data_IF_833593653814
#
_entry.id   IF_833593653814
#
_cell.length_a   1.000
_cell.length_b   1.000
_cell.length_c   1.000
_cell.angle_alpha   90.00
_cell.angle_beta   90.00
_cell.angle_gamma   90.00
#
_symmetry.space_group_name_H-M   'P 1'
#
loop_
_entity.id
_entity.type
_entity.pdbx_description
1 polymer ?
#
# COMPACT_ATOMS: atom_id res chain seq x y z
N UNK A 1 11.01 22.68 7.93
CA UNK A 1 10.70 21.50 7.44
C UNK A 1 11.09 20.92 5.57
N UNK A 2 11.68 20.56 6.15
CA UNK A 2 11.63 19.72 4.21
C UNK A 2 10.71 19.28 3.58
N UNK A 3 9.48 19.39 2.52
CA UNK A 3 8.77 19.52 2.04
C UNK A 3 8.89 18.28 1.62
N UNK A 4 7.78 17.20 1.48
CA UNK A 4 8.03 15.22 1.25
C UNK A 4 7.51 16.07 -0.48
N UNK A 5 8.24 15.40 -1.22
CA UNK A 5 7.88 15.90 -2.87
C UNK A 5 7.32 14.30 -3.30
N UNK A 6 5.93 14.49 -3.59
CA UNK A 6 5.02 13.32 -4.35
C UNK A 6 5.06 13.47 -5.70
N UNK A 7 5.75 12.16 -6.68
CA UNK A 7 5.75 12.68 -7.99
C UNK A 7 3.80 11.82 -8.46
N UNK A 8 3.47 12.09 -9.26
CA UNK A 8 1.98 11.72 -9.88
C UNK A 8 2.35 9.98 -10.39
N UNK A 9 1.05 9.40 -10.41
CA UNK A 9 1.40 7.97 -10.86
C UNK A 9 1.95 7.94 -12.79
N UNK A 10 1.40 8.71 -13.33
CA UNK A 10 1.74 8.74 -15.02
C UNK A 10 3.22 8.91 -14.86
N UNK A 11 4.21 9.87 -13.94
CA UNK A 11 5.58 10.18 -13.89
C UNK A 11 6.37 9.03 -13.65
N UNK A 12 5.68 8.34 -12.35
CA UNK A 12 6.10 7.07 -12.17
C UNK A 12 6.15 5.89 -13.01
N UNK A 13 5.28 5.85 -13.72
CA UNK A 13 5.05 4.37 -14.81
C UNK A 13 5.97 5.63 -15.88
N UNK A 14 5.96 6.30 -16.12
CA UNK A 14 7.21 6.77 -17.88
C UNK A 14 8.21 6.32 -16.72
N UNK A 15 8.63 6.39 -15.85
CA UNK A 15 10.32 6.70 -15.21
C UNK A 15 10.32 5.19 -15.25
N UNK A 16 9.35 4.10 -14.96
CA UNK A 16 9.69 2.58 -15.12
C UNK A 16 9.59 2.28 -16.68
N UNK A 17 8.82 2.93 -17.90
CA UNK A 17 9.10 2.89 -18.77
C UNK A 17 10.59 2.99 -19.53
N UNK A 18 10.87 3.99 -18.69
CA UNK A 18 12.47 4.60 -19.46
C UNK A 18 13.35 3.49 -18.91
N UNK A 19 13.16 2.93 -17.48
CA UNK A 19 13.89 1.95 -17.25
C UNK A 19 13.92 0.59 -17.88
N UNK A 20 12.89 0.10 -18.28
CA UNK A 20 12.43 -0.91 -19.33
C UNK A 20 13.04 -0.77 -20.77
N UNK A 21 13.40 0.19 -21.56
CA UNK A 21 14.07 0.67 -22.65
C UNK A 21 15.50 0.77 -22.09
N UNK A 22 16.27 0.65 -20.92
CA UNK A 22 18.06 0.75 -21.14
C UNK A 22 18.20 1.82 -20.22
N UNK A 23 17.20 3.08 -20.57
CA UNK A 23 17.97 4.04 -19.65
C UNK A 23 18.47 4.10 -18.70
N UNK A 24 20.00 4.52 -18.50
CA UNK A 24 20.68 4.68 -17.36
C UNK A 24 18.99 5.55 -16.12
N UNK A 25 19.60 5.12 -15.22
CA UNK A 25 19.08 5.63 -13.86
C UNK A 25 19.21 7.45 -14.01
N UNK A 26 20.44 7.85 -14.09
CA UNK A 26 21.21 9.21 -14.16
C UNK A 26 20.03 9.91 -15.08
N UNK A 27 19.86 9.40 -16.38
CA UNK A 27 19.33 10.36 -17.12
C UNK A 27 17.65 10.14 -17.31
N UNK A 28 17.52 9.23 -16.46
CA UNK A 28 15.77 9.18 -16.03
C UNK A 28 15.37 10.36 -14.62
N UNK A 29 16.41 9.98 -14.20
CA UNK A 29 16.41 10.98 -12.78
C UNK A 29 16.18 12.67 -13.45
N UNK A 30 17.39 12.84 -14.31
CA UNK A 30 17.16 14.24 -14.80
C UNK A 30 16.11 14.79 -15.60
N UNK A 31 15.87 13.42 -16.84
CA UNK A 31 14.31 13.53 -17.91
C UNK A 31 13.29 13.96 -16.77
N UNK A 32 13.18 13.44 -15.61
CA UNK A 32 11.72 14.11 -14.80
C UNK A 32 11.86 14.01 -13.83
N UNK A 33 13.29 15.27 -13.53
CA UNK A 33 13.72 16.10 -11.89
C UNK A 33 12.79 15.21 -10.64
N UNK A 34 13.47 13.72 -10.78
CA UNK A 34 13.69 12.58 -9.68
C UNK A 34 14.72 13.30 -9.29
N UNK A 35 14.41 13.77 -7.84
CA UNK A 35 15.55 13.85 -7.39
C UNK A 35 16.70 12.70 -5.89
N UNK A 36 15.31 11.80 -6.07
CA UNK A 36 16.02 10.65 -5.16
C UNK A 36 15.83 9.31 -6.03
N UNK A 37 17.16 8.46 -5.89
CA UNK A 37 17.10 7.22 -6.46
C UNK A 37 16.11 6.40 -6.49
N UNK A 38 16.25 6.14 -5.11
CA UNK A 38 15.76 5.19 -4.16
C UNK A 38 14.26 5.19 -4.40
N UNK A 39 13.98 6.37 -5.00
CA UNK A 39 12.77 5.99 -5.61
C UNK A 39 12.28 5.21 -7.12
N UNK A 40 12.89 5.64 -7.01
CA UNK A 40 13.21 4.81 -8.73
C UNK A 40 13.36 3.56 -8.40
N UNK A 41 14.23 2.91 -8.01
CA UNK A 41 14.82 2.00 -7.45
C UNK A 41 13.47 1.08 -6.76
N UNK A 42 12.63 1.45 -6.04
CA UNK A 42 11.55 1.39 -5.30
C UNK A 42 10.45 1.19 -6.20
N UNK A 43 9.92 1.81 -7.32
CA UNK A 43 8.69 1.64 -8.17
C UNK A 43 9.06 0.47 -9.02
N UNK A 44 10.88 0.61 -9.81
CA UNK A 44 10.82 -0.42 -10.45
C UNK A 44 10.94 -1.99 -10.06
N UNK A 45 11.01 -2.16 -8.23
CA UNK A 45 11.03 -3.47 -7.56
C UNK A 45 8.84 -3.49 -7.58
N UNK A 46 8.29 -2.82 -7.23
CA UNK A 46 7.13 -2.95 -7.34
C UNK A 46 6.65 -3.53 -8.89
N UNK A 47 7.28 -2.71 -9.95
CA UNK A 47 6.35 -3.30 -10.73
C UNK A 47 7.20 -4.63 -11.23
N UNK A 48 8.42 -4.92 -10.80
CA UNK A 48 8.27 -6.38 -10.68
C UNK A 48 7.93 -7.63 -10.23
N UNK A 49 7.43 -6.93 -8.78
CA UNK A 49 6.49 -7.41 -8.12
C UNK A 49 4.95 -7.94 -8.60
N UNK A 50 4.30 -6.94 -9.58
CA UNK A 50 3.11 -6.64 -10.10
C UNK A 50 2.42 -5.88 -9.36
N UNK A 51 2.53 -5.21 -8.14
CA UNK A 51 2.43 -4.32 -7.08
C UNK A 51 2.13 -3.01 -7.82
N UNK A 52 1.59 -2.79 -8.70
CA UNK A 52 1.30 -1.12 -9.42
C UNK A 52 0.64 -0.53 -9.03
N UNK A 53 -0.53 -1.02 -8.33
CA UNK A 53 -1.19 -1.19 -7.09
C UNK A 53 -0.93 0.91 -5.81
N UNK A 54 0.41 -0.08 -5.62
CA UNK A 54 1.53 0.94 -4.74
C UNK A 54 1.80 2.53 -5.30
N UNK A 55 2.02 2.75 -6.53
CA UNK A 55 1.84 3.67 -7.01
C UNK A 55 1.06 4.95 -6.66
N UNK A 56 -0.09 4.67 -6.89
CA UNK A 56 -0.93 5.38 -6.62
C UNK A 56 -1.62 5.96 -5.26
N UNK A 57 0.14 4.85 -4.19
CA UNK A 57 -0.27 5.80 -2.28
C UNK A 57 -0.04 7.22 -2.61
N UNK A 58 -0.47 8.06 -2.45
CA UNK A 58 0.12 9.09 -1.44
C UNK A 58 0.94 8.97 -0.04
N UNK A 59 2.06 10.24 -0.51
CA UNK A 59 3.01 9.75 0.40
C UNK A 59 2.39 10.70 1.48
N UNK A 60 2.65 10.07 3.20
CA UNK A 60 2.83 10.14 4.14
C UNK A 60 1.38 8.89 5.08
N UNK A 61 0.71 8.69 4.38
CA UNK A 61 -0.20 7.92 4.85
C UNK A 61 0.40 6.09 5.23
N UNK A 62 -0.06 6.35 6.53
CA UNK A 62 0.23 5.00 7.16
C UNK A 62 -0.43 3.77 6.57
N UNK A 63 0.30 2.73 6.32
CA UNK A 63 -0.05 1.52 5.56
C UNK A 63 -2.00 0.69 6.72
N UNK A 64 -3.02 1.28 6.40
CA UNK A 64 -3.77 0.92 7.00
C UNK A 64 -4.13 -0.35 6.54
N UNK A 65 -4.50 -1.06 7.61
CA UNK A 65 -5.07 -2.63 6.75
C UNK A 65 -6.20 -2.26 6.35
N UNK A 66 -6.66 -2.15 5.26
CA UNK A 66 -7.96 -2.16 4.76
C UNK A 66 -8.53 -1.04 3.83
N UNK A 67 -6.91 -0.06 4.13
CA UNK A 67 -6.81 0.95 2.80
C UNK A 67 -5.74 0.74 2.33
N UNK A 68 -5.85 0.14 1.03
CA UNK A 68 -5.12 -0.30 -0.14
C UNK A 68 -5.90 0.69 -1.00
N UNK A 69 -5.27 1.02 -2.77
CA UNK A 69 -6.07 1.12 -3.62
C UNK A 69 -7.32 0.47 -3.71
N UNK A 70 -8.25 0.73 -4.39
CA UNK A 70 -9.77 0.59 -4.38
C UNK A 70 -9.62 -0.92 -5.06
N UNK A 71 -10.87 -2.17 -4.44
CA UNK A 71 -10.67 -2.78 -4.73
C UNK A 71 -10.88 -3.29 -6.51
N UNK A 72 -9.83 -4.26 -6.84
CA UNK A 72 -9.98 -3.98 -8.25
C UNK A 72 -11.48 -4.57 -8.65
N UNK A 73 -12.35 -5.54 -8.04
CA UNK A 73 -13.88 -5.83 -8.15
C UNK A 73 -14.37 -6.14 -6.99
N UNK A 74 -15.76 -6.33 -7.26
CA UNK A 74 -16.37 -6.49 -6.07
C UNK A 74 -16.46 -7.55 -5.04
N UNK A 75 -16.16 -8.62 -5.92
CA UNK A 75 -15.85 -9.96 -5.31
C UNK A 75 -14.72 -10.07 -3.51
N UNK A 76 -13.93 -9.31 -4.46
CA UNK A 76 -12.39 -8.40 -3.57
C UNK A 76 -12.60 -7.89 -2.45
N UNK A 77 -13.94 -6.99 -2.91
CA UNK A 77 -13.99 -5.58 -1.87
C UNK A 77 -15.56 -6.78 -0.70
N UNK A 78 -16.04 -7.96 -1.11
CA UNK A 78 -16.92 -8.49 -0.20
C UNK A 78 -15.85 -9.35 0.62
N UNK A 79 -14.98 -10.28 -0.23
CA UNK A 79 -13.71 -10.92 0.80
C UNK A 79 -13.05 -10.20 1.63
N UNK A 80 -12.94 -9.10 1.71
CA UNK A 80 -11.93 -8.32 2.99
C UNK A 80 -13.38 -7.72 3.98
N UNK A 81 -14.56 -7.07 3.37
CA UNK A 81 -15.51 -7.32 4.43
C UNK A 81 -15.42 -8.11 5.73
N UNK A 82 -16.38 -9.53 4.76
CA UNK A 82 -16.23 -10.51 5.26
C UNK A 82 -15.02 -11.24 6.33
N UNK A 83 -13.83 -11.03 6.18
CA UNK A 83 -12.09 -10.69 6.85
C UNK A 83 -12.51 -9.91 8.30
N UNK A 84 -12.87 -8.87 7.97
CA UNK A 84 -12.79 -8.03 8.82
C UNK A 84 -14.29 -8.31 9.88
N UNK A 85 -15.33 -8.71 9.25
CA UNK A 85 -17.07 -8.89 10.28
C UNK A 85 -15.94 -10.19 11.01
N UNK A 86 -15.59 -11.04 10.28
CA UNK A 86 -14.59 -12.43 11.32
C UNK A 86 -14.22 -11.93 12.82
N UNK A 87 -13.43 -11.15 11.78
CA UNK A 87 -12.32 -10.22 13.36
C UNK A 87 -13.03 -9.69 14.45
N UNK A 88 -13.84 -9.01 14.17
CA UNK A 88 -14.63 -8.30 14.51
C UNK A 88 -15.56 -9.71 15.73
N UNK A 89 -15.96 -10.43 15.17
CA UNK A 89 -17.00 -11.64 15.92
C UNK A 89 -16.00 -12.22 16.62
N UNK A 90 -14.46 -12.66 16.15
CA UNK A 90 -13.71 -13.61 17.58
C UNK A 90 -13.34 -12.43 18.47
N UNK A 91 -12.98 -11.15 18.44
CA UNK A 91 -13.04 -10.53 19.60
C UNK A 91 -14.35 -10.18 20.59
N UNK A 92 -15.38 -10.21 20.37
CA UNK A 92 -16.41 -10.08 21.06
C UNK A 92 -16.73 -11.53 21.42
N UNK A 93 -16.51 -12.55 20.76
CA UNK A 93 -16.49 -13.83 21.56
C UNK A 93 -15.57 -13.90 22.11
N UNK A 94 -14.33 -13.85 22.05
CA UNK A 94 -13.25 -13.68 23.40
C UNK A 94 -13.67 -13.02 24.70
N UNK A 95 -13.64 -11.83 24.25
CA UNK A 95 -14.76 -10.87 25.50
C UNK A 95 -16.03 -11.39 26.21
N UNK A 96 -16.96 -12.07 25.69
CA UNK A 96 -17.54 -13.13 26.28
C UNK A 96 -16.93 -14.34 27.11
N UNK A 97 -16.36 -14.57 26.79
CA UNK A 97 -15.53 -15.54 27.49
C UNK A 97 -14.84 -15.02 28.64
N UNK A 98 -14.39 -14.15 28.67
CA UNK A 98 -13.60 -13.52 30.09
C UNK A 98 -14.09 -12.64 30.69
N UNK A 99 -15.31 -12.06 30.22
CA UNK A 99 -16.57 -11.72 31.13
C UNK A 99 -17.04 -13.16 31.70
N UNK A 100 -17.16 -14.49 31.21
CA UNK A 100 -17.40 -15.55 31.83
C UNK A 100 -16.85 -15.59 32.94
N UNK A 101 -15.38 -15.96 32.74
CA UNK A 101 -14.20 -16.06 33.39
C UNK A 101 -14.25 -15.26 34.58
N UNK A 102 -14.43 -14.20 34.80
CA UNK A 102 -14.73 -12.83 35.54
C UNK A 102 -15.28 -13.12 36.68
N UNK A 103 -16.59 -13.80 35.84
CA UNK A 103 -18.08 -14.15 37.00
C UNK A 103 -18.04 -14.66 38.16
N UNK A 104 -17.20 -15.76 37.64
CA UNK A 104 -16.99 -17.47 38.15
C UNK A 104 -15.55 -17.46 39.31
N UNK A 105 -15.13 -16.10 39.11
CA UNK A 105 -14.07 -15.89 40.31
C UNK A 105 -14.07 -15.07 41.09
N UNK A 106 -15.54 -14.64 41.16
CA UNK A 106 -16.05 -13.60 42.32
C UNK A 106 -17.11 -14.21 42.97
#
# INVERSE_FOLDING_TARGET
MATRVSYPVETKMKAIELRITGVPVKEVMEQLSIRNKTQLETWMRWYRKGELNRLEQPVGKQYSYGKGPEFTSELEQIKAENRFLKQQIDVLKKYKEMERSCHQKS
#
